data_IF_926457871893
#
_entry.id   IF_926457871893
#
_cell.length_a   1.000
_cell.length_b   1.000
_cell.length_c   1.000
_cell.angle_alpha   90.00
_cell.angle_beta   90.00
_cell.angle_gamma   90.00
#
_symmetry.space_group_name_H-M   'P 1'
#
loop_
_entity.id
_entity.type
_entity.pdbx_description
1 polymer ?
#
# COMPACT_ATOMS: atom_id res chain seq x y z
N UNK A 1 -1.51 32.84 -2.38
CA UNK A 1 -0.62 32.40 -1.04
C UNK A 1 0.53 32.42 -1.17
N UNK A 2 1.43 33.17 -0.69
CA UNK A 2 3.12 33.22 -0.93
C UNK A 2 3.43 31.76 -1.23
N UNK A 3 4.37 31.48 -2.03
CA UNK A 3 5.19 30.17 -2.50
C UNK A 3 5.75 30.11 -1.11
N UNK A 4 6.24 30.61 0.37
CA UNK A 4 6.78 30.05 1.63
C UNK A 4 5.71 29.49 2.37
N UNK A 5 4.89 30.24 2.40
CA UNK A 5 3.66 29.60 3.31
C UNK A 5 2.64 28.23 2.97
N UNK A 6 2.75 28.42 1.49
CA UNK A 6 2.47 26.52 0.88
C UNK A 6 3.77 25.72 1.28
N UNK A 7 5.10 26.19 0.84
CA UNK A 7 5.69 24.73 1.45
C UNK A 7 5.64 24.44 2.81
N UNK A 8 5.74 25.85 4.16
CA UNK A 8 5.44 25.01 5.53
C UNK A 8 4.48 24.85 5.45
N UNK A 9 3.10 24.76 4.92
CA UNK A 9 1.81 24.07 5.12
C UNK A 9 1.80 22.85 5.04
N UNK A 10 2.93 22.27 3.62
CA UNK A 10 2.96 21.19 3.25
C UNK A 10 3.85 19.98 4.34
N UNK A 11 5.51 20.83 5.16
CA UNK A 11 5.82 20.33 5.73
C UNK A 11 4.61 19.65 6.93
N UNK A 12 4.09 21.34 7.45
CA UNK A 12 3.03 20.78 8.45
C UNK A 12 2.65 19.68 8.28
N UNK A 13 1.65 19.72 7.56
CA UNK A 13 0.79 18.43 6.82
C UNK A 13 1.56 16.79 7.15
N UNK A 14 2.62 16.26 6.30
CA UNK A 14 3.30 15.70 6.33
C UNK A 14 4.27 15.97 8.01
N UNK A 15 4.35 16.29 8.50
CA UNK A 15 5.23 16.07 10.22
C UNK A 15 3.54 15.27 10.43
N UNK A 16 2.50 16.37 10.49
CA UNK A 16 1.46 15.69 11.50
C UNK A 16 1.02 14.36 11.03
N UNK A 17 1.25 14.28 9.72
CA UNK A 17 0.68 12.50 9.32
C UNK A 17 1.73 11.34 10.07
N UNK A 18 3.34 12.04 9.62
CA UNK A 18 3.88 10.43 10.52
C UNK A 18 3.35 10.90 12.41
N UNK A 19 3.47 11.78 12.75
CA UNK A 19 2.78 12.16 14.40
C UNK A 19 1.93 10.91 14.89
N UNK A 20 0.65 10.78 13.53
CA UNK A 20 -0.21 10.10 14.10
C UNK A 20 -0.24 9.13 13.35
N UNK A 21 0.59 8.63 12.15
CA UNK A 21 1.00 7.29 12.26
C UNK A 21 1.92 6.85 13.19
N UNK A 22 3.05 7.43 14.01
CA UNK A 22 3.79 6.77 14.65
C UNK A 22 2.97 6.70 16.01
N UNK A 23 2.27 7.51 16.15
CA UNK A 23 1.17 7.47 17.53
C UNK A 23 0.41 6.19 17.37
N UNK A 24 -0.45 5.81 16.00
CA UNK A 24 -1.06 4.79 16.02
C UNK A 24 -0.40 3.12 15.93
N UNK A 25 0.61 3.41 15.54
CA UNK A 25 1.63 1.98 15.86
C UNK A 25 1.55 2.10 17.01
N UNK A 26 2.28 2.55 17.98
CA UNK A 26 2.36 2.39 19.79
C UNK A 26 1.24 2.55 20.43
N UNK A 27 -0.25 2.76 20.03
CA UNK A 27 -0.97 3.30 21.12
C UNK A 27 -1.14 1.97 21.84
N UNK A 28 -1.36 1.10 21.40
CA UNK A 28 -1.16 -0.36 22.28
C UNK A 28 -0.59 0.21 23.31
N UNK A 29 0.59 -0.11 22.91
CA UNK A 29 1.69 0.37 24.30
C UNK A 29 1.52 1.03 25.13
N UNK A 30 1.36 2.49 24.85
CA UNK A 30 1.54 3.61 25.29
C UNK A 30 0.02 3.50 26.62
N UNK A 31 -0.61 3.12 25.77
CA UNK A 31 -2.26 3.03 26.73
C UNK A 31 -2.23 1.85 27.63
N UNK A 32 -1.38 0.61 27.38
CA UNK A 32 -1.18 -0.45 28.27
C UNK A 32 -0.01 0.10 29.49
N UNK A 33 0.54 0.95 29.13
CA UNK A 33 2.03 1.61 29.86
C UNK A 33 1.27 2.34 31.37
N UNK A 34 0.20 3.32 30.84
CA UNK A 34 -0.74 3.88 31.22
C UNK A 34 -2.23 3.13 32.44
N UNK A 35 -2.36 2.16 31.65
CA UNK A 35 -3.15 1.00 32.46
C UNK A 35 -2.46 0.50 33.52
N UNK A 36 -1.50 -0.27 33.24
CA UNK A 36 -0.85 -1.37 34.17
C UNK A 36 -0.72 -0.72 35.37
N UNK A 37 -0.59 0.29 35.90
CA UNK A 37 -0.37 0.84 37.81
C UNK A 37 -2.33 0.50 37.94
N UNK A 38 -2.91 0.87 37.19
CA UNK A 38 -4.49 0.68 37.67
C UNK A 38 -5.12 -0.84 38.06
N UNK A 39 -4.28 -1.40 36.61
CA UNK A 39 -4.82 -2.99 36.75
C UNK A 39 -4.26 -3.65 37.93
N UNK A 40 -2.97 -3.29 38.88
CA UNK A 40 -2.65 -3.99 39.27
C UNK A 40 -3.30 -4.08 40.90
N UNK A 41 -3.76 -2.84 41.30
CA UNK A 41 -4.98 -2.74 42.07
C UNK A 41 -6.06 -3.51 42.25
N UNK A 42 -6.54 -3.71 41.08
CA UNK A 42 -8.08 -4.46 41.21
C UNK A 42 -7.77 -5.97 41.19
N UNK A 43 -6.31 -6.52 41.48
CA UNK A 43 -6.20 -7.78 42.32
C UNK A 43 -5.73 -7.87 43.41
N UNK A 44 -5.54 -6.50 44.18
CA UNK A 44 -5.12 -7.01 45.64
C UNK A 44 -6.10 -7.18 46.53
N UNK A 45 -7.50 -7.96 46.00
CA UNK A 45 -8.43 -8.22 46.68
C UNK A 45 -8.22 -9.77 47.51
N UNK A 46 -7.22 -10.48 46.82
CA UNK A 46 -7.29 -11.73 46.92
C UNK A 46 -6.07 -11.97 48.08
N UNK A 47 -5.21 -10.71 48.65
CA UNK A 47 -4.65 -11.35 49.93
C UNK A 47 -5.36 -11.05 51.15
N UNK A 48 -6.52 -10.93 51.00
CA UNK A 48 -7.18 -10.90 52.36
C UNK A 48 -8.46 -11.86 52.53
N UNK A 49 -8.35 -12.88 51.97
CA UNK A 49 -9.35 -14.11 52.07
C UNK A 49 -8.59 -15.32 52.05
N UNK A 50 -7.91 -16.10 53.29
CA UNK A 50 -7.69 -17.24 53.82
C UNK A 50 -8.69 -18.22 52.97
N UNK A 51 -8.57 -18.78 51.44
CA UNK A 51 -9.28 -19.50 50.59
C UNK A 51 -8.17 -20.97 50.45
N UNK A 52 -8.85 -21.64 50.97
CA UNK A 52 -8.98 -22.92 50.60
C UNK A 52 -9.92 -23.33 49.61
N UNK A 53 -8.90 -23.74 48.28
CA UNK A 53 -9.55 -24.00 47.11
C UNK A 53 -9.95 -23.97 45.85
N UNK A 54 -8.96 -24.24 45.11
CA UNK A 54 -8.58 -23.47 43.38
C UNK A 54 -8.41 -22.29 43.50
N UNK A 55 -7.18 -21.90 44.05
CA UNK A 55 -6.87 -20.53 44.42
C UNK A 55 -5.80 -19.57 43.57
N UNK A 56 -6.30 -19.41 42.12
CA UNK A 56 -5.84 -18.16 41.32
C UNK A 56 -4.97 -17.34 42.14
N UNK A 57 -3.56 -17.34 41.60
CA UNK A 57 -2.68 -16.46 42.72
C UNK A 57 -3.02 -15.21 41.87
N UNK A 58 -2.44 -13.93 42.62
CA UNK A 58 -2.21 -12.91 42.53
C UNK A 58 -1.86 -12.45 41.23
N UNK A 59 -0.94 -13.21 40.75
CA UNK A 59 0.08 -12.95 39.57
C UNK A 59 -0.44 -13.56 38.52
N UNK A 60 -1.29 -14.67 38.36
CA UNK A 60 -2.29 -14.75 37.33
C UNK A 60 -3.07 -14.22 36.91
N UNK A 61 -4.39 -13.77 38.37
CA UNK A 61 -5.33 -12.66 37.81
C UNK A 61 -4.60 -11.55 37.88
N UNK A 62 -3.17 -10.67 37.52
CA UNK A 62 -2.67 -9.47 36.92
C UNK A 62 -2.44 -10.00 35.38
N UNK A 63 -2.17 -11.35 34.95
CA UNK A 63 -1.65 -12.26 33.97
C UNK A 63 -2.68 -11.46 33.08
N UNK A 64 -3.55 -12.74 33.52
CA UNK A 64 -4.92 -12.76 32.78
C UNK A 64 -5.70 -11.16 32.27
N UNK A 65 -6.03 -10.50 33.48
CA UNK A 65 -6.37 -9.10 33.28
C UNK A 65 -5.92 -8.11 32.17
N UNK A 66 -4.31 -8.23 32.60
CA UNK A 66 -3.45 -7.18 31.66
C UNK A 66 -3.88 -7.87 30.08
N UNK A 67 -3.63 -9.17 29.77
CA UNK A 67 -3.52 -9.95 28.37
C UNK A 67 -5.04 -9.61 27.55
N UNK A 68 -6.33 -9.58 28.27
CA UNK A 68 -7.37 -9.54 28.00
C UNK A 68 -7.79 -7.89 28.16
N UNK A 69 -7.18 -7.01 28.88
CA UNK A 69 -7.17 -5.36 28.51
C UNK A 69 -6.56 -5.15 27.48
N UNK A 70 -5.21 -5.68 27.16
CA UNK A 70 -4.18 -4.79 26.10
C UNK A 70 -4.51 -5.67 24.96
N UNK A 71 -5.48 -6.81 24.66
CA UNK A 71 -6.33 -7.22 23.58
C UNK A 71 -7.33 -6.27 23.32
N UNK A 72 -8.34 -6.18 24.42
CA UNK A 72 -9.27 -4.81 23.78
C UNK A 72 -9.08 -3.48 23.40
N UNK A 73 -7.90 -2.96 24.45
CA UNK A 73 -7.33 -2.08 23.46
C UNK A 73 -6.71 -2.21 22.12
N UNK A 74 -5.96 -3.03 21.92
CA UNK A 74 -4.95 -3.74 20.32
C UNK A 74 -6.87 -3.52 19.67
N UNK A 75 -7.94 -3.96 20.18
CA UNK A 75 -9.25 -4.29 18.77
C UNK A 75 -9.85 -3.02 18.61
N UNK A 76 -9.53 -2.11 19.45
CA UNK A 76 -10.01 -0.57 19.45
C UNK A 76 -9.34 0.24 18.71
N UNK A 77 -7.81 0.32 19.16
CA UNK A 77 -6.81 0.93 18.57
C UNK A 77 -7.05 0.49 16.60
N UNK A 78 -7.02 -0.77 16.53
CA UNK A 78 -7.09 -1.47 15.18
C UNK A 78 -8.29 -0.89 14.50
N UNK A 79 -9.33 -0.59 15.07
CA UNK A 79 -10.86 -0.09 14.73
C UNK A 79 -10.66 0.90 14.22
N UNK A 80 -10.07 1.90 14.77
CA UNK A 80 -9.12 3.25 14.28
C UNK A 80 -8.06 3.89 13.35
N UNK A 81 -7.18 2.31 13.21
CA UNK A 81 -6.37 2.63 12.10
C UNK A 81 -7.02 1.58 10.97
N UNK A 82 -8.01 0.84 11.32
CA UNK A 82 -8.28 0.38 9.83
C UNK A 82 -9.26 1.57 9.16
N UNK A 83 -10.10 2.48 9.97
CA UNK A 83 -10.59 3.50 9.50
C UNK A 83 -9.91 4.31 8.74
N UNK A 84 -8.65 4.04 9.48
CA UNK A 84 -7.05 5.32 8.85
C UNK A 84 -6.44 4.80 7.74
N UNK A 85 -6.13 3.79 7.34
CA UNK A 85 -5.93 2.89 6.28
C UNK A 85 -7.19 3.43 5.28
N UNK A 86 -8.60 3.04 5.37
CA UNK A 86 -9.27 3.16 4.37
C UNK A 86 -9.19 4.71 3.94
N UNK A 87 -8.79 5.52 4.72
CA UNK A 87 -8.94 7.13 4.61
C UNK A 87 -7.49 7.43 3.59
N UNK A 88 -5.92 6.48 4.06
CA UNK A 88 -5.06 6.57 3.73
C UNK A 88 -5.19 6.20 1.96
N UNK A 89 -6.08 5.14 1.92
CA UNK A 89 -6.14 4.24 0.66
C UNK A 89 -7.24 5.11 -0.34
N UNK A 90 -8.07 6.01 0.19
CA UNK A 90 -8.73 6.26 -0.68
C UNK A 90 -8.14 8.04 -1.20
N UNK A 91 -7.62 8.57 -0.27
CA UNK A 91 -7.38 9.85 -0.78
C UNK A 91 -5.47 10.07 -1.18
N UNK A 92 -4.68 9.45 -0.29
CA UNK A 92 -3.35 9.02 -0.82
C UNK A 92 -2.98 8.37 -1.97
N UNK A 93 -3.66 7.41 -2.00
CA UNK A 93 -3.44 5.95 -2.79
C UNK A 93 -4.36 5.47 -3.68
N UNK A 94 -5.38 6.13 -4.36
CA UNK A 94 -7.17 5.62 -4.79
C UNK A 94 -6.55 5.54 -6.05
N UNK A 95 -5.13 5.61 -6.90
CA UNK A 95 -4.83 5.91 -8.32
C UNK A 95 -4.43 4.45 -8.67
N UNK A 96 -3.74 3.57 -8.27
CA UNK A 96 -3.46 2.35 -8.81
C UNK A 96 -4.58 1.11 -8.82
N UNK A 97 -4.93 0.40 -10.30
CA UNK A 97 -5.41 -0.77 -10.24
C UNK A 97 -5.25 -1.59 -9.21
N UNK A 98 -4.12 -1.97 -9.23
CA UNK A 98 -4.07 -3.28 -8.23
C UNK A 98 -4.26 -2.96 -7.22
N UNK A 99 -4.17 -1.74 -6.53
CA UNK A 99 -5.00 -1.81 -5.03
C UNK A 99 -5.69 -2.21 -5.12
N UNK A 100 -6.91 -1.56 -6.25
CA UNK A 100 -8.58 -2.08 -5.51
C UNK A 100 -8.75 -3.51 -6.12
N UNK A 101 -7.82 -4.16 -6.51
CA UNK A 101 -7.64 -5.72 -6.07
C UNK A 101 -7.06 -6.27 -5.22
N UNK A 102 -6.01 -5.44 -4.84
CA UNK A 102 -5.31 -6.43 -3.40
C UNK A 102 -4.94 -5.09 -2.15
N UNK A 103 -5.83 -4.55 -1.67
CA UNK A 103 -5.73 -3.73 -1.01
C UNK A 103 -4.97 -3.90 0.62
N UNK A 104 -4.47 -5.11 1.15
CA UNK A 104 -3.76 -5.53 1.63
C UNK A 104 -4.07 -4.99 3.32
N UNK A 105 -5.20 -4.78 3.63
CA UNK A 105 -6.02 -4.23 5.28
C UNK A 105 -6.73 -5.39 5.57
N UNK A 106 -5.74 -6.03 6.85
CA UNK A 106 -5.67 -7.34 7.60
C UNK A 106 -6.67 -6.64 8.82
N UNK A 107 -7.66 -7.11 9.38
CA UNK A 107 -8.29 -6.62 10.70
C UNK A 107 -6.97 -7.25 11.50
N UNK A 108 -6.83 -8.61 12.04
CA UNK A 108 -5.55 -9.13 12.97
C UNK A 108 -6.22 -9.52 14.29
N UNK A 109 -8.16 -9.23 14.31
CA UNK A 109 -8.79 -9.41 15.43
C UNK A 109 -8.90 -11.29 15.91
N UNK A 110 -8.39 -11.82 14.63
CA UNK A 110 -8.45 -13.66 14.54
C UNK A 110 -7.44 -13.79 15.44
N UNK A 111 -6.33 -13.34 15.56
CA UNK A 111 -5.03 -13.31 16.50
C UNK A 111 -5.33 -13.16 18.04
N UNK A 112 -6.62 -13.00 18.74
CA UNK A 112 -6.57 -12.69 19.95
C UNK A 112 -6.75 -13.68 20.68
N UNK A 113 -7.40 -14.86 19.86
CA UNK A 113 -8.00 -16.24 20.27
C UNK A 113 -6.67 -16.95 20.78
N UNK A 114 -5.71 -17.39 19.75
CA UNK A 114 -4.61 -17.51 20.09
C UNK A 114 -3.81 -17.24 20.85
N UNK A 115 -3.51 -15.28 21.16
CA UNK A 115 -2.97 -14.90 22.42
C UNK A 115 -3.43 -15.28 23.52
N UNK A 116 -4.67 -15.07 23.52
CA UNK A 116 -5.42 -15.46 24.84
C UNK A 116 -5.64 -16.31 25.26
N UNK A 117 -5.64 -17.33 24.53
CA UNK A 117 -5.42 -19.12 25.09
C UNK A 117 -4.06 -19.17 25.51
N UNK A 118 -3.33 -18.89 24.54
CA UNK A 118 -1.92 -19.30 25.57
C UNK A 118 -1.39 -18.28 27.05
N UNK A 119 -2.07 -17.02 26.87
CA UNK A 119 -1.78 -16.28 28.32
C UNK A 119 -2.57 -16.97 29.46
N UNK A 120 -4.07 -17.61 29.06
CA UNK A 120 -4.99 -18.36 29.95
C UNK A 120 -4.29 -19.89 30.00
N UNK A 121 -3.48 -20.67 28.94
CA UNK A 121 -2.67 -21.69 29.32
C UNK A 121 -1.70 -21.84 30.34
N UNK A 122 -0.77 -20.38 30.19
CA UNK A 122 0.18 -20.26 30.80
C UNK A 122 -0.35 -20.29 32.18
N UNK A 123 -1.28 -19.64 32.75
CA UNK A 123 -1.93 -19.57 34.07
C UNK A 123 -2.48 -20.85 34.74
N UNK A 124 -3.02 -21.58 33.61
CA UNK A 124 -3.54 -22.76 34.55
C UNK A 124 -2.57 -23.92 34.58
N UNK A 125 -1.01 -23.87 34.60
CA UNK A 125 0.18 -24.73 34.62
C UNK A 125 -0.13 -26.33 33.62
N UNK A 126 -1.09 -25.82 32.45
CA UNK A 126 -1.27 -26.58 31.12
C UNK A 126 -0.69 -26.54 30.35
N UNK A 127 -0.37 -25.38 29.79
CA UNK A 127 0.79 -24.93 28.49
C UNK A 127 2.40 -26.21 27.96
N UNK A 128 2.20 -26.91 29.42
CA UNK A 128 3.00 -28.41 28.59
C UNK A 128 2.36 -29.14 28.12
N UNK A 129 1.29 -29.34 27.94
CA UNK A 129 0.10 -30.20 27.29
C UNK A 129 0.50 -30.28 25.77
N UNK A 130 0.90 -31.33 25.44
CA UNK A 130 1.04 -30.99 23.83
C UNK A 130 0.19 -30.72 22.35
N UNK A 131 -0.87 -31.08 23.27
CA UNK A 131 -1.88 -31.08 22.03
C UNK A 131 -2.75 -29.58 22.16
N UNK A 132 -2.89 -29.13 23.44
CA UNK A 132 -2.64 -27.41 23.72
C UNK A 132 -1.58 -26.08 22.43
N UNK A 133 -0.52 -27.09 22.48
CA UNK A 133 0.38 -25.90 21.60
C UNK A 133 -0.01 -26.54 20.17
N UNK A 134 -0.72 -27.75 19.60
CA UNK A 134 -0.86 -27.74 18.42
C UNK A 134 -2.26 -27.10 18.13
N UNK A 135 -2.89 -26.91 18.94
CA UNK A 135 -4.25 -25.71 18.68
C UNK A 135 -3.80 -24.48 18.62
N UNK A 136 -3.27 -24.22 19.22
CA UNK A 136 -2.85 -23.13 19.38
C UNK A 136 -1.89 -22.85 18.16
N UNK A 137 -0.71 -23.56 17.93
CA UNK A 137 -0.22 -23.35 16.42
C UNK A 137 -1.09 -23.64 15.08
N UNK A 138 -2.48 -23.90 14.92
CA UNK A 138 -3.19 -24.48 14.32
C UNK A 138 -3.61 -23.14 13.95
N UNK A 139 -4.52 -22.69 14.94
CA UNK A 139 -5.15 -21.17 14.90
C UNK A 139 -4.55 -19.85 14.71
N UNK A 140 -3.16 -20.34 15.08
CA UNK A 140 -1.94 -18.59 14.75
C UNK A 140 -1.77 -18.74 12.98
N UNK A 141 -1.71 -20.16 12.75
CA UNK A 141 -1.26 -20.70 11.06
C UNK A 141 -2.76 -20.33 9.98
N UNK A 142 -3.89 -20.35 10.54
CA UNK A 142 -4.67 -19.75 10.02
C UNK A 142 -4.87 -18.21 10.37
N UNK A 143 -5.03 -17.81 11.44
CA UNK A 143 -5.03 -16.43 11.29
C UNK A 143 -3.48 -15.75 11.18
N UNK A 144 -2.82 -16.10 10.36
CA UNK A 144 -1.51 -15.90 9.90
C UNK A 144 -1.57 -15.98 7.71
N UNK A 145 -2.38 -16.71 7.66
CA UNK A 145 -2.59 -17.15 6.49
C UNK A 145 -2.90 -15.89 5.68
N UNK A 146 -3.56 -14.89 5.63
CA UNK A 146 -4.30 -14.15 4.58
C UNK A 146 -3.35 -13.28 4.50
N UNK A 147 -1.73 -13.27 5.64
CA UNK A 147 -0.80 -12.00 6.01
C UNK A 147 0.38 -13.12 4.52
N UNK A 148 0.23 -14.37 4.71
CA UNK A 148 1.06 -15.14 4.01
C UNK A 148 1.11 -15.01 2.29
N UNK A 149 -0.79 -15.34 2.32
CA UNK A 149 -1.22 -15.19 0.76
C UNK A 149 -0.90 -13.83 -0.14
N UNK A 150 -0.71 -12.79 0.90
CA UNK A 150 -0.73 -11.28 0.56
C UNK A 150 0.99 -11.50 -0.14
N UNK A 151 1.56 -11.89 1.15
CA UNK A 151 3.20 -11.63 0.84
C UNK A 151 3.62 -13.06 -0.67
N UNK A 152 3.38 -13.98 -0.52
CA UNK A 152 3.44 -14.44 -1.52
C UNK A 152 3.31 -13.74 -3.19
N UNK A 153 1.72 -13.30 -3.10
CA UNK A 153 1.38 -12.43 -4.08
C UNK A 153 2.51 -11.05 -4.29
N UNK A 154 2.66 -10.16 -3.55
CA UNK A 154 3.42 -9.14 -3.67
C UNK A 154 4.92 -9.91 -4.24
N UNK A 155 5.44 -10.70 -3.75
CA UNK A 155 6.83 -11.56 -4.48
C UNK A 155 6.64 -11.61 -5.69
N UNK A 156 5.84 -12.64 -6.22
CA UNK A 156 5.56 -12.94 -7.06
C UNK A 156 5.50 -11.66 -8.17
N UNK A 157 4.67 -10.66 -7.88
CA UNK A 157 4.73 -9.43 -8.20
C UNK A 157 6.34 -8.32 -8.45
N UNK A 158 6.76 -9.06 -7.61
CA UNK A 158 8.13 -8.02 -7.77
C UNK A 158 9.36 -8.46 -8.45
N UNK A 159 9.03 -10.19 -8.29
CA UNK A 159 9.95 -10.41 -9.55
C UNK A 159 9.43 -10.26 -10.99
N UNK A 160 8.05 -10.55 -11.09
CA UNK A 160 7.84 -10.20 -12.88
C UNK A 160 8.04 -8.93 -13.35
N UNK A 161 8.04 -7.81 -11.91
CA UNK A 161 8.50 -6.48 -11.83
C UNK A 161 10.02 -6.23 -12.47
N UNK A 162 10.88 -6.98 -12.17
CA UNK A 162 12.33 -7.08 -11.68
C UNK A 162 12.57 -8.19 -12.99
N UNK A 163 11.94 -8.96 -13.84
CA UNK A 163 12.14 -9.81 -15.07
C UNK A 163 11.75 -8.38 -16.09
N UNK A 164 10.79 -8.25 -16.06
CA UNK A 164 10.14 -7.08 -17.00
C UNK A 164 10.92 -5.65 -17.35
N UNK A 165 11.91 -5.19 -16.43
CA UNK A 165 12.81 -3.95 -16.16
C UNK A 165 11.87 -2.83 -15.92
N UNK A 166 10.87 -3.06 -14.81
CA UNK A 166 10.01 -2.35 -14.24
C UNK A 166 10.10 -0.87 -13.74
N UNK A 167 11.67 -0.87 -13.13
CA UNK A 167 11.83 -0.08 -12.47
C UNK A 167 12.67 0.87 -13.24
N UNK A 168 13.17 1.96 -12.93
CA UNK A 168 13.70 3.09 -14.01
C UNK A 168 14.92 2.77 -13.41
N UNK A 169 14.94 3.29 -11.85
CA UNK A 169 15.60 3.65 -11.03
C UNK A 169 16.32 2.31 -9.62
N UNK A 170 17.53 2.03 -9.80
CA UNK A 170 17.96 0.94 -8.92
C UNK A 170 17.59 1.22 -7.32
N UNK A 171 16.74 2.81 -6.92
CA UNK A 171 16.81 2.99 -6.24
C UNK A 171 15.31 2.59 -5.74
N UNK A 172 14.70 2.35 -6.33
CA UNK A 172 13.07 1.95 -6.45
C UNK A 172 12.91 0.32 -5.99
N UNK A 173 14.12 -0.02 -7.15
CA UNK A 173 13.72 -1.57 -6.48
C UNK A 173 14.50 -2.01 -5.66
N UNK A 174 15.32 -1.25 -5.00
CA UNK A 174 16.25 -1.72 -3.46
C UNK A 174 14.84 -1.57 -2.15
N UNK A 175 14.37 -0.24 -2.10
CA UNK A 175 13.56 -0.01 -1.32
C UNK A 175 11.66 -0.84 -1.73
N UNK A 176 11.78 -1.71 -3.03
CA UNK A 176 10.76 -3.07 -3.25
C UNK A 176 11.14 -4.16 -1.76
N UNK A 177 12.71 -4.28 -2.33
CA UNK A 177 13.94 -5.45 -1.59
C UNK A 177 13.26 -5.35 -0.09
N UNK A 178 14.07 -3.97 0.49
CA UNK A 178 13.80 -3.85 1.87
C UNK A 178 12.35 -3.93 2.91
N UNK A 179 11.61 -3.70 1.88
CA UNK A 179 10.23 -3.39 2.40
C UNK A 179 9.23 -5.01 1.90
N UNK A 180 9.58 -5.57 1.13
CA UNK A 180 9.11 -7.25 1.28
C UNK A 180 9.93 -8.01 2.36
N UNK A 181 11.05 -7.86 2.18
CA UNK A 181 12.38 -8.61 3.95
C UNK A 181 11.44 -8.15 4.70
N UNK A 182 10.88 -6.69 5.31
CA UNK A 182 10.68 -5.88 6.51
C UNK A 182 9.29 -6.84 6.45
N UNK A 183 8.22 -6.67 5.63
CA UNK A 183 7.37 -7.45 5.66
C UNK A 183 7.25 -9.08 6.05
N UNK A 184 8.05 -9.83 5.80
CA UNK A 184 8.71 -11.31 6.05
C UNK A 184 8.80 -11.76 6.93
N UNK A 185 9.97 -10.95 8.14
CA UNK A 185 10.70 -10.74 9.36
C UNK A 185 9.08 -10.56 9.68
N UNK A 186 8.51 -9.67 10.04
CA UNK A 186 7.12 -9.34 10.76
C UNK A 186 6.70 -10.11 10.77
N UNK A 187 5.79 -11.22 9.46
CA UNK A 187 5.53 -12.22 9.49
C UNK A 187 5.80 -13.65 10.18
N UNK A 188 7.45 -13.76 10.29
CA UNK A 188 7.69 -14.77 10.93
C UNK A 188 7.67 -14.44 11.93
N UNK A 189 8.34 -13.23 13.13
CA UNK A 189 8.57 -13.31 13.84
C UNK A 189 7.21 -13.27 15.38
N UNK A 190 6.04 -12.63 14.26
CA UNK A 190 4.92 -12.60 15.13
C UNK A 190 4.51 -14.15 15.42
N UNK A 191 4.33 -14.25 13.94
CA UNK A 191 4.08 -16.42 13.71
C UNK A 191 5.06 -16.81 15.16
N UNK A 192 6.02 -16.95 15.03
CA UNK A 192 6.90 -17.43 15.65
C UNK A 192 6.22 -17.34 17.78
N UNK A 193 6.51 -15.80 17.72
CA UNK A 193 5.82 -14.88 19.51
C UNK A 193 4.79 -15.57 19.55
N UNK A 194 3.50 -15.00 18.78
CA UNK A 194 2.22 -15.77 18.91
C UNK A 194 2.26 -17.15 19.15
N UNK A 195 2.70 -18.53 18.51
CA UNK A 195 2.84 -19.63 18.45
C UNK A 195 3.36 -20.35 19.47
N UNK A 196 4.77 -19.51 20.17
CA UNK A 196 5.56 -20.01 20.56
C UNK A 196 6.79 -19.44 21.71
N UNK A 197 6.01 -18.09 22.06
CA UNK A 197 6.57 -17.33 22.29
C UNK A 197 8.18 -17.76 22.97
N UNK A 198 8.87 -17.73 21.82
CA UNK A 198 10.41 -17.85 22.29
C UNK A 198 11.11 -16.83 21.87
N UNK A 199 10.47 -15.20 21.52
CA UNK A 199 11.17 -14.95 20.45
C UNK A 199 10.99 -13.08 22.41
N UNK A 200 12.19 -12.99 22.42
CA UNK A 200 12.91 -11.64 23.42
C UNK A 200 11.53 -10.65 22.90
N UNK A 201 11.43 -9.77 23.96
CA UNK A 201 10.81 -8.62 23.72
C UNK A 201 11.85 -7.05 23.04
N UNK A 202 11.97 -7.26 21.59
CA UNK A 202 12.59 -6.15 21.18
C UNK A 202 11.90 -4.58 21.43
N UNK A 203 12.22 -3.84 21.82
CA UNK A 203 12.27 -2.48 22.27
C UNK A 203 12.73 -1.59 21.47
N UNK A 204 11.43 -0.45 21.10
CA UNK A 204 11.97 0.82 19.95
C UNK A 204 11.43 2.00 21.10
N UNK A 205 12.27 2.43 21.47
CA UNK A 205 11.93 3.57 22.25
C UNK A 205 11.41 2.91 23.63
N UNK A 206 11.69 2.21 24.27
CA UNK A 206 11.37 1.45 25.09
C UNK A 206 10.11 0.77 25.49
N UNK A 207 9.22 0.64 24.10
CA UNK A 207 8.21 -0.26 23.74
C UNK A 207 8.24 -1.58 23.16
N UNK A 208 7.57 -2.85 23.33
CA UNK A 208 7.91 -3.62 22.93
C UNK A 208 6.88 -3.63 21.50
N UNK A 209 8.01 -4.44 20.59
CA UNK A 209 7.55 -4.37 19.34
C UNK A 209 6.66 -5.97 18.47
N UNK A 210 5.96 -6.50 19.70
CA UNK A 210 5.83 -7.22 19.44
C UNK A 210 3.81 -7.32 19.81
N UNK A 211 3.13 -8.22 19.24
CA UNK A 211 1.73 -8.61 19.74
C UNK A 211 1.70 -8.74 21.05
N UNK A 212 0.44 -7.80 21.30
CA UNK A 212 -0.54 -6.76 20.95
C UNK A 212 -0.29 -5.69 21.21
N UNK A 213 1.17 -5.07 21.47
CA UNK A 213 1.46 -3.81 21.92
C UNK A 213 1.86 -3.03 20.64
N UNK A 214 2.41 -3.56 19.52
CA UNK A 214 2.66 -3.28 18.07
C UNK A 214 1.23 -3.86 17.36
N UNK A 215 0.93 -2.35 16.63
CA UNK A 215 0.14 -2.35 15.53
C UNK A 215 0.65 -3.12 14.43
N UNK A 216 0.79 -4.24 14.23
CA UNK A 216 1.70 -5.09 12.78
C UNK A 216 0.98 -5.20 12.14
N UNK A 217 -0.08 -5.17 11.99
CA UNK A 217 -1.21 -5.04 10.45
C UNK A 217 -1.43 -3.78 9.92
N UNK A 218 -1.28 -2.56 10.63
CA UNK A 218 -0.85 -1.36 10.35
C UNK A 218 0.46 -1.09 9.74
N UNK A 219 1.33 -1.56 10.25
CA UNK A 219 2.97 -1.76 9.65
C UNK A 219 2.94 -2.68 8.01
N UNK A 220 2.48 -3.38 8.47
CA UNK A 220 2.40 -4.35 7.08
C UNK A 220 1.25 -4.01 5.83
N UNK A 221 0.65 -3.47 6.46
CA UNK A 221 -0.29 -2.40 5.39
C UNK A 221 0.84 -1.10 4.65
N UNK A 222 1.65 -0.33 5.21
CA UNK A 222 2.25 0.19 4.57
C UNK A 222 3.44 -0.03 4.09
N UNK A 223 4.11 -1.08 4.26
CA UNK A 223 4.92 -2.16 3.44
C UNK A 223 4.52 -2.20 2.12
N UNK A 224 3.42 -3.17 2.54
CA UNK A 224 2.48 -3.80 1.44
C UNK A 224 2.31 -2.10 0.48
N UNK A 225 2.11 -1.27 0.82
CA UNK A 225 1.54 0.38 0.26
C UNK A 225 3.35 0.88 -0.31
N UNK A 226 4.16 0.83 0.03
CA UNK A 226 5.43 1.09 -0.58
C UNK A 226 5.80 0.40 -1.63
N UNK A 227 5.36 -0.86 -1.45
CA UNK A 227 5.87 -2.11 -2.85
C UNK A 227 4.79 -1.31 -3.75
N UNK A 228 3.31 -1.40 -3.65
CA UNK A 228 2.35 -0.74 -5.19
C UNK A 228 2.47 0.47 -5.56
N UNK A 229 3.20 1.19 -4.67
CA UNK A 229 3.20 2.23 -4.92
C UNK A 229 3.72 3.02 -6.45
N UNK A 230 5.05 2.08 -6.53
CA UNK A 230 5.60 2.41 -7.90
C UNK A 230 4.97 1.67 -8.82
N UNK A 231 5.13 2.85 -10.10
CA UNK A 231 4.88 3.16 -11.52
C UNK A 231 5.54 3.38 -12.05
N UNK A 232 6.08 2.63 -13.53
CA UNK A 232 6.33 3.34 -14.69
C UNK A 232 5.50 4.10 -15.60
N UNK A 233 6.51 4.63 -15.95
CA UNK A 233 6.32 6.06 -16.89
C UNK A 233 6.69 5.27 -18.40
N UNK A 234 5.54 4.82 -19.37
CA UNK A 234 5.71 4.38 -20.36
C UNK A 234 6.12 5.74 -21.39
N UNK A 235 6.80 5.26 -22.84
CA UNK A 235 7.07 6.07 -23.63
C UNK A 235 5.94 7.22 -24.03
N UNK A 236 6.14 8.23 -24.18
CA UNK A 236 4.81 8.96 -25.21
C UNK A 236 4.55 8.55 -26.22
N UNK A 237 3.01 8.51 -26.67
CA UNK A 237 2.42 8.42 -27.65
C UNK A 237 1.88 9.21 -28.32
N UNK A 238 1.35 9.20 -29.45
CA UNK A 238 0.90 11.04 -30.19
C UNK A 238 -0.10 10.42 -31.30
N UNK A 239 -1.35 9.84 -30.86
CA UNK A 239 -2.81 9.56 -31.83
C UNK A 239 -2.70 11.14 -32.61
N UNK A 240 -2.41 10.72 -34.08
CA UNK A 240 -2.80 11.39 -35.01
C UNK A 240 -3.95 11.24 -35.49
N UNK A 241 -5.01 12.24 -35.42
CA UNK A 241 -7.33 12.04 -35.90
C UNK A 241 -6.89 13.15 -36.87
N UNK A 242 -6.88 12.18 -38.44
CA UNK A 242 -7.43 13.26 -39.32
C UNK A 242 -8.78 12.86 -40.04
N UNK A 243 -9.56 13.58 -39.79
CA UNK A 243 -10.31 13.55 -40.01
C UNK A 243 -11.94 14.89 -41.11
N UNK A 244 -12.63 14.37 -41.79
CA UNK A 244 -13.36 15.56 -42.79
C UNK A 244 -14.91 15.76 -42.32
N UNK A 245 -14.67 15.59 -41.11
CA UNK A 245 -16.04 15.84 -39.87
C UNK A 245 -15.87 15.80 -38.48
N UNK A 246 -14.87 16.44 -38.18
CA UNK A 246 -14.29 16.05 -36.71
C UNK A 246 -14.97 16.95 -35.48
N UNK A 247 -16.43 16.74 -35.26
CA UNK A 247 -17.02 17.38 -33.65
C UNK A 247 -16.54 16.35 -32.40
N UNK A 248 -15.92 16.62 -31.28
CA UNK A 248 -15.71 15.67 -30.43
C UNK A 248 -16.30 16.46 -29.48
N UNK A 249 -16.95 16.31 -28.42
CA UNK A 249 -17.33 16.93 -27.30
C UNK A 249 -16.57 15.82 -26.06
N UNK A 250 -15.43 16.80 -25.76
CA UNK A 250 -14.87 16.56 -24.86
C UNK A 250 -15.94 17.66 -23.95
N UNK A 251 -15.98 17.32 -22.70
CA UNK A 251 -16.80 18.46 -21.70
C UNK A 251 -16.22 19.62 -21.61
N UNK A 252 -17.20 20.67 -22.46
CA UNK A 252 -16.25 22.25 -22.47
C UNK A 252 -15.37 22.38 -23.54
N UNK A 253 -14.91 21.34 -24.40
CA UNK A 253 -14.11 22.16 -25.32
C UNK A 253 -14.55 21.23 -27.17
N UNK A 254 -14.90 21.75 -27.52
CA UNK A 254 -15.33 22.07 -29.13
C UNK A 254 -14.19 22.30 -29.43
N UNK A 255 -13.43 20.77 -29.64
CA UNK A 255 -12.70 21.22 -31.24
C UNK A 255 -13.04 21.39 -32.73
N UNK A 256 -13.48 22.43 -33.56
CA UNK A 256 -13.95 22.58 -34.51
C UNK A 256 -12.61 22.33 -35.21
N UNK A 257 -11.79 21.76 -34.99
CA UNK A 257 -10.50 21.67 -35.83
C UNK A 257 -10.75 20.35 -36.84
N UNK A 258 -10.66 19.81 -38.17
CA UNK A 258 -10.11 18.67 -38.66
C UNK A 258 -9.58 17.71 -38.50
N UNK A 259 -8.63 18.10 -38.12
CA UNK A 259 -7.17 17.33 -37.94
C UNK A 259 -6.28 17.55 -36.23
N UNK A 260 -6.18 17.01 -35.85
CA UNK A 260 -5.77 17.07 -33.96
C UNK A 260 -4.58 15.94 -33.90
N UNK A 261 -3.44 16.36 -33.28
CA UNK A 261 -2.39 15.46 -32.55
C UNK A 261 -3.09 15.21 -30.74
N UNK A 262 -2.63 14.29 -30.32
CA UNK A 262 -3.16 14.01 -28.58
C UNK A 262 -2.08 13.36 -28.59
N UNK A 263 -1.37 13.79 -27.81
CA UNK A 263 -0.39 13.39 -26.87
C UNK A 263 -0.89 12.25 -25.51
N UNK A 264 -0.35 10.76 -25.86
CA UNK A 264 -0.89 10.71 -24.67
C UNK A 264 0.00 10.14 -23.61
N UNK A 265 0.12 10.33 -22.24
CA UNK A 265 1.16 9.67 -21.40
C UNK A 265 0.66 8.74 -20.69
N UNK A 266 1.38 7.94 -20.14
CA UNK A 266 0.69 6.27 -19.50
C UNK A 266 1.64 6.14 -18.84
N UNK A 267 0.72 5.63 -17.32
CA UNK A 267 1.76 5.32 -16.26
C UNK A 267 1.16 3.40 -15.99
N UNK A 268 1.88 2.57 -15.79
CA UNK A 268 2.08 1.49 -15.70
C UNK A 268 2.40 0.60 -14.05
N UNK A 269 1.07 0.53 -13.04
CA UNK A 269 1.31 -0.16 -11.81
C UNK A 269 2.42 -1.32 -12.57
N UNK A 270 3.27 -2.07 -10.84
CA UNK A 270 4.08 -3.08 -11.41
C UNK A 270 3.59 -4.16 -11.34
N UNK A 271 1.83 -4.36 -12.08
CA UNK A 271 1.11 -5.17 -12.64
C UNK A 271 1.36 -5.60 -14.27
N UNK A 272 2.42 -4.10 -14.92
CA UNK A 272 1.80 -3.56 -16.22
C UNK A 272 0.48 -3.16 -16.31
N UNK A 273 -0.83 -3.38 -15.58
CA UNK A 273 -1.85 -2.73 -15.77
C UNK A 273 -1.91 -1.37 -15.90
N UNK A 274 -2.39 -0.61 -16.94
CA UNK A 274 -2.44 0.92 -17.08
C UNK A 274 -3.33 1.89 -16.01
N UNK A 275 -2.74 3.13 -15.33
CA UNK A 275 -3.24 3.76 -14.21
C UNK A 275 -3.93 4.92 -14.97
N UNK A 276 -5.32 4.79 -14.90
CA UNK A 276 -5.97 5.21 -16.26
C UNK A 276 -5.57 7.30 -14.80
N UNK A 277 -5.98 7.01 -13.98
CA UNK A 277 -5.68 8.56 -12.74
C UNK A 277 -4.45 8.78 -12.75
N UNK A 278 -3.56 8.40 -13.02
CA UNK A 278 -2.17 8.99 -13.35
C UNK A 278 -1.99 8.83 -14.49
N UNK A 279 -2.64 8.72 -15.84
CA UNK A 279 -2.10 8.64 -17.15
C UNK A 279 -2.86 10.13 -17.19
N UNK A 280 -2.37 10.57 -18.43
CA UNK A 280 -2.60 12.19 -19.10
C UNK A 280 -2.92 12.03 -20.14
N UNK A 281 -4.20 12.56 -21.07
CA UNK A 281 -3.53 13.08 -22.14
C UNK A 281 -4.19 13.94 -23.06
N UNK A 282 -2.99 15.27 -23.58
CA UNK A 282 -3.01 16.22 -23.75
C UNK A 282 -3.60 16.52 -25.73
N UNK A 283 -4.36 17.72 -26.17
CA UNK A 283 -4.31 17.84 -27.35
C UNK A 283 -2.95 18.98 -27.34
N UNK A 284 -2.43 18.11 -28.66
CA UNK A 284 -1.56 19.26 -29.32
C UNK A 284 -1.69 20.66 -30.05
N UNK A 285 -1.06 21.95 -29.69
CA UNK A 285 -1.25 23.03 -30.52
C UNK A 285 -0.73 22.86 -32.33
N UNK A 286 -0.46 21.81 -32.51
CA UNK A 286 0.04 21.50 -33.54
C UNK A 286 -1.26 20.32 -34.14
N UNK A 287 -1.00 20.59 -35.88
CA UNK A 287 -2.49 20.19 -36.32
C UNK A 287 -1.46 19.28 -37.57
N UNK A 288 -2.39 18.53 -37.92
CA UNK A 288 -1.53 17.08 -39.15
C UNK A 288 -1.57 17.79 -40.47
N UNK A 289 -2.18 18.41 -40.81
CA UNK A 289 -2.73 18.49 -42.16
C UNK A 289 -1.71 19.83 -42.20
N UNK A 290 -1.06 20.55 -41.38
CA UNK A 290 -0.18 21.91 -41.58
C UNK A 290 0.99 21.53 -40.67
N UNK A 291 1.43 20.31 -40.03
CA UNK A 291 2.90 19.97 -39.40
C UNK A 291 4.23 18.93 -40.93
N UNK A 292 4.81 20.00 -40.88
CA UNK A 292 5.59 19.31 -42.03
C UNK A 292 6.68 18.29 -41.58
N UNK A 293 7.27 16.98 -42.28
CA UNK A 293 7.74 15.49 -41.83
C UNK A 293 9.06 16.11 -40.55
N UNK A 294 9.52 17.53 -40.40
CA UNK A 294 10.61 17.72 -39.66
C UNK A 294 10.11 18.18 -37.96
N UNK A 295 8.91 18.37 -38.28
CA UNK A 295 7.92 19.35 -37.16
C UNK A 295 7.14 17.57 -36.06
N UNK A 296 7.08 17.12 -37.05
CA UNK A 296 6.43 15.70 -36.80
C UNK A 296 7.61 14.45 -35.78
N UNK A 297 8.61 15.14 -36.72
CA UNK A 297 10.31 14.11 -35.59
C UNK A 297 10.12 15.01 -34.87
N UNK A 298 10.13 16.01 -34.35
CA UNK A 298 10.35 16.87 -33.07
C UNK A 298 9.45 16.56 -31.96
N UNK A 299 8.62 16.23 -32.14
CA UNK A 299 7.58 15.29 -31.31
C UNK A 299 8.26 14.42 -30.53
N UNK A 300 7.96 14.54 -29.07
CA UNK A 300 8.65 13.50 -28.44
C UNK A 300 7.40 12.18 -27.80
N UNK A 301 7.37 11.51 -28.76
CA UNK A 301 6.53 10.18 -29.18
C UNK A 301 6.20 9.35 -30.47
N UNK A 302 6.13 8.20 -30.41
CA UNK A 302 5.45 7.44 -31.58
C UNK A 302 4.18 7.78 -32.31
N UNK A 303 4.11 8.77 -32.93
CA UNK A 303 3.26 8.58 -33.75
C UNK A 303 2.06 7.39 -34.16
N UNK A 304 1.21 7.28 -34.34
CA UNK A 304 0.02 6.42 -34.33
C UNK A 304 -1.12 7.24 -34.95
N UNK A 305 -1.22 6.61 -36.53
CA UNK A 305 -2.65 7.06 -36.81
C UNK A 305 -3.61 6.55 -36.47
N UNK A 306 -4.93 6.99 -36.21
CA UNK A 306 -6.23 6.31 -36.04
C UNK A 306 -7.09 6.87 -37.23
N UNK A 307 -7.70 5.58 -37.40
CA UNK A 307 -8.81 5.54 -38.80
C UNK A 307 -10.37 5.37 -38.45
N UNK A 308 -10.40 5.73 -37.25
CA UNK A 308 -11.69 5.49 -36.46
C UNK A 308 -12.00 6.14 -35.05
N UNK A 309 -12.70 7.12 -35.10
CA UNK A 309 -12.93 7.37 -33.80
C UNK A 309 -13.19 6.87 -32.78
N UNK A 310 -14.26 5.63 -32.77
CA UNK A 310 -14.52 4.68 -31.79
C UNK A 310 -13.02 4.25 -31.44
N UNK A 311 -12.20 3.62 -32.12
CA UNK A 311 -10.94 3.43 -31.34
C UNK A 311 -10.17 4.06 -30.15
N UNK A 312 -10.42 5.65 -30.39
CA UNK A 312 -9.82 6.58 -29.57
C UNK A 312 -10.50 6.68 -28.39
N UNK A 313 -11.51 6.50 -28.38
CA UNK A 313 -12.42 6.28 -26.82
C UNK A 313 -12.20 5.11 -25.97
N UNK A 314 -12.08 3.30 -26.65
CA UNK A 314 -11.27 2.33 -26.45
C UNK A 314 -9.99 2.48 -25.82
N UNK A 315 -9.10 3.25 -26.47
CA UNK A 315 -7.67 3.75 -26.53
C UNK A 315 -7.49 4.78 -25.42
N UNK A 316 -8.15 5.46 -25.16
CA UNK A 316 -7.98 6.55 -24.01
C UNK A 316 -8.32 6.43 -22.70
N UNK A 317 -7.95 5.53 -22.13
CA UNK A 317 -8.30 4.97 -20.82
C UNK A 317 -8.64 6.30 -19.31
N UNK A 318 -8.21 7.13 -19.95
CA UNK A 318 -8.43 8.76 -19.05
C UNK A 318 -9.28 9.73 -19.61
N UNK A 319 -9.93 10.86 -19.09
CA UNK A 319 -10.51 12.27 -20.09
C UNK A 319 -9.47 13.23 -19.96
N UNK A 320 -9.65 13.74 -21.48
CA UNK A 320 -8.52 14.02 -22.05
C UNK A 320 -8.43 15.40 -21.64
N UNK A 321 -7.14 16.35 -20.88
CA UNK A 321 -7.20 17.57 -20.52
C UNK A 321 -7.31 18.81 -21.20
N UNK A 322 -8.39 19.82 -21.01
CA UNK A 322 -8.65 21.05 -21.76
C UNK A 322 -7.57 21.84 -21.55
N UNK A 323 -6.35 21.47 -20.89
CA UNK A 323 -5.05 22.21 -21.24
C UNK A 323 -3.97 22.20 -22.53
N UNK A 324 -4.70 22.82 -23.95
CA UNK A 324 -3.80 22.55 -24.68
C UNK A 324 -1.97 22.55 -24.72
N UNK A 325 -1.22 21.96 -24.94
CA UNK A 325 0.13 21.29 -24.67
C UNK A 325 0.79 22.38 -26.11
N UNK A 326 1.51 23.11 -25.94
CA UNK A 326 2.53 24.04 -27.22
C UNK A 326 3.47 22.67 -27.06
N UNK A 327 3.82 22.60 -28.71
CA UNK A 327 4.60 21.80 -29.48
C UNK A 327 6.03 22.81 -28.88
N UNK A 328 6.82 22.31 -28.33
CA UNK A 328 8.22 22.68 -27.93
C UNK A 328 8.96 22.99 -29.04
N UNK A 329 8.89 23.68 -30.07
CA UNK A 329 10.21 23.94 -30.72
C UNK A 329 11.66 24.46 -30.27
N UNK A 330 12.58 23.51 -30.18
CA UNK A 330 13.52 23.13 -29.81
C UNK A 330 14.28 23.41 -28.17
N UNK A 331 13.92 22.32 -27.64
CA UNK A 331 14.87 22.32 -26.76
C UNK A 331 15.60 21.00 -26.93
N UNK A 332 17.24 21.21 -27.17
CA UNK A 332 18.29 20.42 -27.53
C UNK A 332 18.27 19.75 -25.87
N UNK A 333 17.66 19.45 -25.09
CA UNK A 333 18.21 18.91 -23.82
C UNK A 333 16.60 17.40 -24.33
N UNK A 334 16.95 16.33 -24.05
CA UNK A 334 15.66 15.62 -23.41
C UNK A 334 14.98 15.49 -22.49
N UNK A 335 14.06 15.45 -22.09
CA UNK A 335 13.44 15.56 -20.57
C UNK A 335 14.26 14.46 -19.95
N UNK A 336 14.79 14.75 -18.58
CA UNK A 336 15.52 13.91 -18.30
C UNK A 336 15.27 12.46 -17.63
N UNK A 337 14.34 11.99 -18.39
CA UNK A 337 14.01 10.51 -18.37
C UNK A 337 14.39 10.21 -19.42
N UNK A 338 15.38 9.01 -19.27
CA UNK A 338 15.95 8.43 -20.50
C UNK A 338 14.91 6.92 -20.43
N UNK A 339 13.91 7.04 -21.70
CA UNK A 339 13.53 6.34 -21.68
C UNK A 339 14.15 4.79 -22.69
N UNK A 340 13.98 4.28 -22.27
CA UNK A 340 15.14 2.74 -23.06
C UNK A 340 13.70 2.03 -24.10
N UNK A 341 14.39 1.75 -25.13
CA UNK A 341 13.33 0.98 -26.41
C UNK A 341 12.46 -0.02 -25.54
N UNK A 342 11.36 -0.40 -26.47
CA UNK A 342 10.48 -1.00 -25.90
C UNK A 342 11.26 -2.66 -25.73
N UNK A 343 11.34 -3.79 -24.95
CA UNK A 343 11.50 -4.83 -25.30
C UNK A 343 9.87 -4.88 -27.00
N UNK A 344 10.94 -5.57 -27.79
CA UNK A 344 10.53 -6.03 -29.12
C UNK A 344 9.20 -7.10 -28.93
N UNK A 345 9.47 -8.40 -27.68
CA UNK A 345 8.99 -9.61 -27.25
C UNK A 345 7.56 -9.63 -26.06
N UNK A 346 6.63 -8.84 -26.40
CA UNK A 346 5.58 -9.34 -25.64
C UNK A 346 4.98 -10.20 -26.47
N UNK A 347 5.16 -11.58 -25.75
CA UNK A 347 3.95 -12.69 -25.99
C UNK A 347 2.96 -11.99 -25.06
N UNK A 348 1.44 -12.55 -25.96
CA UNK A 348 0.18 -11.80 -26.03
C UNK A 348 -0.87 -13.40 -24.98
N UNK A 349 -0.13 -13.69 -24.23
CA UNK A 349 -0.49 -14.51 -22.93
C UNK A 349 -0.96 -13.78 -21.71
N UNK A 350 -1.69 -13.07 -21.10
CA UNK A 350 -2.26 -13.07 -19.74
C UNK A 350 -3.78 -11.88 -19.87
N UNK A 351 -4.03 -12.71 -20.62
CA UNK A 351 -5.95 -12.58 -19.93
C UNK A 351 -5.51 -14.55 -19.42
N UNK A 352 -5.57 -14.42 -18.35
CA UNK A 352 -6.36 -14.55 -17.24
C UNK A 352 -5.66 -14.39 -16.00
N UNK A 353 -6.10 -13.85 -15.47
CA UNK A 353 -6.61 -14.03 -13.79
C UNK A 353 -7.64 -13.86 -13.13
N UNK A 354 -7.95 -14.91 -13.35
CA UNK A 354 -9.07 -15.29 -12.24
C UNK A 354 -8.14 -15.22 -10.71
#
# INVERSE_FOLDING_TARGET
MHPNIQKSWNILKTATFFIVLVTLLFATSVINYLLTPKIAHLCDFYDNRNTTSFDVTREECESQRRATVLFIVFCLVRLISNKFEGFIGSKFLKTCSVRATFPGRHFGAALGFPFLTRSLSNSIRVASAPIFLVIIFASTSIAFYPYAKDFAKLSRLIYNAVQRRHYLYNRSMIYTFISIYFYFSTVLIELLDVSFGIYCHQTIFGFPVLFPNFNFPLFLFLLHTVILQHHRAMPAIIYEASFSNFSFRIYNFQVNNEDCFIQLNRMRCITNKDCPQMSTAFPLDATPSKTTTIQRRAFEGRIIQIRHYRELDDILPCKVSTQVRKVSTFSSRPPSYCVPPLPRDLPSTILDLE
#
